data_IF_374408291610
#
_entry.id   IF_374408291610
#
_cell.length_a   1.000
_cell.length_b   1.000
_cell.length_c   1.000
_cell.angle_alpha   90.00
_cell.angle_beta   90.00
_cell.angle_gamma   90.00
#
_symmetry.space_group_name_H-M   'P 1'
#
loop_
_entity.id
_entity.type
_entity.pdbx_description
1 polymer ?
#
# COMPACT_ATOMS: atom_id res chain seq x y z
N UNK A 1 0.75 12.08 -1.93
CA UNK A 1 0.54 11.33 -0.71
C UNK A 1 0.99 9.58 -1.18
N UNK A 2 2.19 8.67 -0.37
CA UNK A 2 2.75 7.47 -1.04
C UNK A 2 1.93 6.68 0.39
N UNK A 3 1.94 5.31 -0.52
CA UNK A 3 1.57 4.51 0.21
C UNK A 3 2.83 3.22 -0.17
N UNK A 4 3.46 2.87 0.76
CA UNK A 4 4.39 1.84 0.74
C UNK A 4 3.83 0.43 1.38
N UNK A 5 5.02 -0.62 0.06
CA UNK A 5 3.68 -1.98 0.19
C UNK A 5 3.75 -2.53 1.59
N UNK A 6 4.91 -2.92 2.21
CA UNK A 6 4.82 -3.44 3.70
C UNK A 6 6.24 -3.26 4.40
N UNK A 7 6.25 -3.33 5.73
CA UNK A 7 7.48 -3.40 6.46
C UNK A 7 7.30 -4.33 7.26
N UNK A 8 8.99 -4.64 8.03
CA UNK A 8 8.84 -5.69 8.84
C UNK A 8 8.35 -5.52 10.27
N UNK A 9 7.85 -6.11 10.68
CA UNK A 9 6.97 -5.95 11.99
C UNK A 9 7.55 -5.70 13.36
N UNK A 10 9.15 -5.80 13.40
CA UNK A 10 9.88 -5.89 13.99
C UNK A 10 10.32 -4.19 14.22
N UNK A 11 9.90 -3.67 13.12
CA UNK A 11 10.20 -2.15 13.04
C UNK A 11 9.39 -1.35 13.91
N UNK A 12 7.94 -2.05 14.17
CA UNK A 12 6.49 -1.15 14.32
C UNK A 12 6.05 -2.07 15.65
N UNK A 13 6.52 -2.48 16.90
CA UNK A 13 6.01 -3.48 17.11
C UNK A 13 4.48 -3.87 18.00
N UNK A 14 4.25 -2.12 18.10
CA UNK A 14 3.01 -1.94 18.07
C UNK A 14 1.79 -1.60 17.31
N UNK A 15 2.10 -1.90 16.31
CA UNK A 15 0.80 -1.96 14.77
C UNK A 15 0.76 -4.04 14.85
N UNK A 16 -0.01 -4.07 14.44
CA UNK A 16 -0.52 -5.60 14.06
C UNK A 16 -1.07 -5.95 12.85
N UNK A 17 -0.93 -6.69 12.06
CA UNK A 17 -1.08 -7.63 10.82
C UNK A 17 -2.39 -6.81 10.33
N UNK A 18 -3.41 -6.14 9.58
CA UNK A 18 -4.03 -5.86 8.77
C UNK A 18 -4.12 -3.97 9.56
N UNK A 19 -3.00 -3.91 10.01
CA UNK A 19 -3.23 -2.15 10.09
C UNK A 19 -1.60 -1.63 9.48
N UNK A 20 -2.24 -0.13 9.46
CA UNK A 20 -1.51 0.97 9.02
C UNK A 20 -0.44 1.92 9.63
N UNK A 21 0.78 1.71 9.64
CA UNK A 21 1.43 2.56 10.26
C UNK A 21 1.40 3.96 9.38
N UNK A 22 1.06 5.57 9.88
CA UNK A 22 1.52 6.69 9.35
C UNK A 22 2.60 7.22 9.74
N UNK A 23 3.33 7.80 8.40
CA UNK A 23 4.49 8.69 8.92
C UNK A 23 4.06 10.02 8.35
N UNK A 24 4.07 11.05 8.71
CA UNK A 24 4.06 12.37 8.24
C UNK A 24 5.37 12.87 8.00
N UNK A 25 5.44 13.61 7.20
CA UNK A 25 6.79 14.21 6.70
C UNK A 25 6.24 15.25 5.38
N UNK A 26 7.05 16.57 5.68
CA UNK A 26 6.59 17.62 4.57
C UNK A 26 5.29 17.63 4.11
N UNK A 27 4.57 17.73 5.35
CA UNK A 27 3.11 18.24 5.11
C UNK A 27 2.26 16.91 4.10
N UNK A 28 3.30 15.80 4.03
CA UNK A 28 2.40 14.40 3.32
C UNK A 28 2.47 13.23 4.45
N UNK A 29 1.52 12.61 3.88
CA UNK A 29 1.55 11.12 4.92
C UNK A 29 2.07 9.88 4.15
N UNK A 30 2.88 9.11 4.62
CA UNK A 30 3.55 8.02 3.88
C UNK A 30 2.85 6.76 5.09
N UNK A 31 1.89 5.87 4.14
CA UNK A 31 1.39 4.80 4.74
C UNK A 31 2.44 3.34 4.75
N UNK A 32 2.80 2.68 5.70
CA UNK A 32 3.33 1.36 5.56
C UNK A 32 1.86 0.07 5.99
N UNK A 33 1.53 -0.45 5.18
CA UNK A 33 0.87 -1.28 5.58
C UNK A 33 1.69 -2.90 5.96
N UNK A 34 1.03 -3.39 6.67
CA UNK A 34 1.00 -4.36 7.85
C UNK A 34 0.97 -5.59 7.78
N UNK A 35 0.87 -6.61 6.45
CA UNK A 35 0.41 -6.90 5.76
C UNK A 35 1.20 -8.91 6.23
N UNK A 36 1.93 -8.70 6.38
CA UNK A 36 2.79 -10.27 7.13
C UNK A 36 3.33 -9.79 8.35
N UNK A 37 4.00 -11.01 9.00
CA UNK A 37 4.46 -10.83 10.62
C UNK A 37 5.90 -10.87 10.14
N UNK A 38 6.30 -11.62 9.21
CA UNK A 38 7.58 -11.78 8.64
C UNK A 38 8.24 -12.21 7.34
N UNK A 39 9.33 -11.10 7.10
CA UNK A 39 9.73 -10.89 5.19
C UNK A 39 9.77 -12.57 4.94
N UNK A 40 9.56 -13.49 5.59
CA UNK A 40 9.85 -14.61 5.22
C UNK A 40 8.70 -14.92 4.49
N UNK A 41 7.57 -14.94 4.90
CA UNK A 41 6.09 -14.74 4.98
C UNK A 41 5.15 -14.42 3.67
N UNK A 42 4.13 -14.76 3.57
CA UNK A 42 3.43 -14.31 2.21
C UNK A 42 2.11 -13.40 2.81
N UNK A 43 1.61 -12.05 2.37
CA UNK A 43 0.48 -11.51 3.38
C UNK A 43 -0.51 -12.27 2.14
N UNK A 44 -1.83 -12.46 3.22
CA UNK A 44 -2.79 -12.78 2.52
C UNK A 44 -4.32 -11.32 1.85
N UNK A 45 -4.80 -11.97 1.43
CA UNK A 45 -5.75 -11.10 0.41
C UNK A 45 -6.47 -10.51 1.57
N UNK A 46 -7.25 -10.84 2.39
CA UNK A 46 -7.63 -10.34 3.66
C UNK A 46 -6.90 -9.34 4.44
N UNK A 47 -5.74 -9.97 4.82
CA UNK A 47 -4.73 -9.07 5.52
C UNK A 47 -4.47 -7.67 4.71
N UNK A 48 -4.18 -7.77 3.52
CA UNK A 48 -3.78 -6.59 2.29
C UNK A 48 -4.98 -5.37 2.60
N UNK A 49 -6.45 -6.57 2.51
CA UNK A 49 -7.64 -5.77 2.53
C UNK A 49 -8.13 -4.98 3.76
N UNK A 50 -7.69 -5.41 5.23
CA UNK A 50 -7.89 -4.94 5.95
C UNK A 50 -6.57 -3.81 6.51
N UNK A 51 -5.65 -3.83 6.01
CA UNK A 51 -4.57 -2.33 5.96
C UNK A 51 -5.15 -1.50 4.93
N UNK A 52 -5.68 -2.16 4.11
CA UNK A 52 -6.37 -0.81 2.89
C UNK A 52 -7.45 -0.09 3.80
N UNK A 53 -8.12 -0.57 4.55
CA UNK A 53 -9.90 -0.49 4.89
C UNK A 53 -8.64 0.49 6.12
N UNK A 54 -8.30 0.48 7.44
CA UNK A 54 -7.37 1.11 7.80
C UNK A 54 -6.51 2.44 7.63
N UNK A 55 -6.02 2.40 6.14
CA UNK A 55 -5.71 3.55 5.56
C UNK A 55 -6.58 4.36 4.83
N UNK A 56 -7.50 3.69 4.84
CA UNK A 56 -8.67 4.90 4.24
C UNK A 56 -9.59 5.16 5.32
N UNK A 57 -9.44 5.24 6.50
CA UNK A 57 -9.96 5.52 7.65
C UNK A 57 -8.94 6.43 8.04
N UNK A 58 -8.40 6.54 7.32
CA UNK A 58 -7.07 8.08 8.19
C UNK A 58 -6.91 8.40 6.89
N UNK A 59 -7.23 8.09 5.65
CA UNK A 59 -7.12 9.11 4.15
C UNK A 59 -8.51 9.78 4.60
N UNK A 60 -9.62 9.69 4.79
CA UNK A 60 -10.74 10.14 5.28
C UNK A 60 -10.96 10.79 6.31
N UNK A 61 -10.42 11.07 7.53
CA UNK A 61 -10.62 11.58 8.82
C UNK A 61 -9.62 12.99 7.88
N UNK A 62 -8.25 12.85 7.92
CA UNK A 62 -7.38 13.95 7.61
C UNK A 62 -7.32 14.25 6.15
N UNK A 63 -8.34 14.27 5.19
CA UNK A 63 -8.72 14.85 4.37
C UNK A 63 -7.82 14.90 3.13
N UNK A 64 -7.28 13.46 2.76
CA UNK A 64 -6.66 13.04 1.58
C UNK A 64 -7.81 12.78 0.52
N UNK A 65 -6.92 13.77 -0.68
CA UNK A 65 -7.54 13.72 -1.81
C UNK A 65 -6.95 12.35 -2.73
N UNK A 66 -5.57 12.19 -2.88
CA UNK A 66 -4.86 11.65 -3.66
C UNK A 66 -3.86 10.60 -2.93
N UNK A 67 -3.82 9.36 -3.62
CA UNK A 67 -3.09 8.69 -3.27
C UNK A 67 -1.62 8.45 -4.22
N UNK A 68 -0.58 7.81 -4.22
CA UNK A 68 -0.03 7.02 -5.19
C UNK A 68 0.64 6.02 -4.73
N UNK A 69 0.75 4.76 -5.09
CA UNK A 69 1.39 3.06 -4.78
C UNK A 69 1.85 2.80 -5.84
N UNK A 70 2.70 1.70 -5.82
CA UNK A 70 3.28 0.86 -6.40
C UNK A 70 2.08 -0.48 -6.41
N UNK A 71 2.20 -1.19 -7.45
CA UNK A 71 1.45 -2.58 -7.14
C UNK A 71 1.55 -3.47 -6.16
N UNK A 72 0.98 -3.08 -4.63
CA UNK A 72 0.98 -3.48 -3.62
C UNK A 72 1.08 -5.08 -4.11
N UNK A 73 2.16 -6.02 -3.13
CA UNK A 73 2.24 -7.10 -2.84
C UNK A 73 2.36 -8.60 -4.03
N UNK A 74 2.53 -7.49 -5.09
CA UNK A 74 2.81 -7.89 -6.38
C UNK A 74 4.26 -8.26 -6.66
N UNK A 75 5.13 -7.73 -6.34
CA UNK A 75 6.32 -8.29 -6.69
C UNK A 75 7.13 -9.26 -5.81
N UNK A 76 7.56 -9.12 -4.55
CA UNK A 76 8.44 -9.96 -4.05
C UNK A 76 7.28 -11.67 -3.38
N UNK A 77 6.23 -11.03 -2.96
CA UNK A 77 4.86 -11.61 -2.18
C UNK A 77 4.20 -12.08 -2.99
N UNK A 78 4.02 -12.02 -4.35
CA UNK A 78 3.45 -12.35 -5.72
C UNK A 78 2.08 -12.62 -5.10
N UNK A 79 1.39 -11.44 -4.74
CA UNK A 79 -0.07 -11.24 -5.00
C UNK A 79 -0.71 -11.19 -6.75
N UNK A 80 -1.61 -11.64 -6.74
CA UNK A 80 -2.25 -10.92 -8.29
C UNK A 80 -2.38 -9.85 -8.36
N UNK A 81 -1.92 -9.24 -9.33
CA UNK A 81 -2.27 -7.54 -9.71
C UNK A 81 -3.66 -7.37 -9.37
N UNK A 82 -4.74 -8.25 -10.57
CA UNK A 82 -6.05 -7.93 -10.81
C UNK A 82 -7.01 -8.63 -10.01
N UNK A 83 -6.35 -9.32 -8.64
CA UNK A 83 -7.25 -9.48 -7.48
C UNK A 83 -6.93 -8.30 -6.38
N UNK A 84 -5.51 -7.38 -6.28
CA UNK A 84 -5.37 -6.53 -5.96
C UNK A 84 -6.26 -5.25 -5.86
N UNK A 85 -5.80 -4.79 -7.34
CA UNK A 85 -6.96 -3.77 -7.89
C UNK A 85 -7.99 -4.18 -7.35
N UNK A 86 -8.86 -4.88 -8.07
CA UNK A 86 -10.36 -5.68 -7.23
C UNK A 86 -10.71 -4.81 -5.85
N UNK A 87 -9.57 -5.36 -5.10
CA UNK A 87 -9.92 -4.90 -3.63
C UNK A 87 -9.22 -3.53 -3.13
N UNK A 88 -8.62 -2.66 -4.07
CA UNK A 88 -8.34 -1.42 -3.65
C UNK A 88 -9.51 -0.37 -4.42
N UNK A 89 -10.07 -1.05 -5.42
CA UNK A 89 -12.03 -0.42 -5.83
C UNK A 89 -12.98 -1.00 -5.01
N UNK A 90 -12.93 -1.52 -4.41
CA UNK A 90 -13.69 -2.05 -3.36
C UNK A 90 -13.79 -1.13 -2.40
N UNK A 91 -12.19 -1.28 -1.50
CA UNK A 91 -11.88 -0.51 -0.37
C UNK A 91 -12.08 0.55 -0.65
N UNK A 92 -12.13 1.77 -1.61
CA UNK A 92 -11.95 3.50 -2.00
C UNK A 92 -13.30 3.29 -2.60
N UNK A 93 -13.91 3.01 -2.90
CA UNK A 93 -15.14 2.63 -3.92
C UNK A 93 -16.35 4.26 -3.50
N UNK A 94 -16.66 4.48 -2.24
CA UNK A 94 -17.76 5.52 -1.65
C UNK A 94 -16.29 6.82 -1.01
N UNK A 95 -15.48 6.64 -1.75
CA UNK A 95 -14.80 8.05 -1.57
C UNK A 95 -14.33 8.16 -2.60
N UNK A 96 -13.83 10.04 -2.40
CA UNK A 96 -13.33 10.76 -3.71
C UNK A 96 -11.41 10.61 -3.44
N UNK A 97 -11.22 9.51 -3.35
CA UNK A 97 -9.58 9.68 -3.29
C UNK A 97 -9.30 9.43 -4.66
N UNK A 98 -8.24 9.96 -5.12
CA UNK A 98 -7.82 9.65 -6.98
C UNK A 98 -6.46 8.78 -6.14
N UNK A 99 -6.53 7.88 -7.53
CA UNK A 99 -5.30 6.33 -6.54
C UNK A 99 -4.78 6.58 -8.18
N UNK A 100 -3.50 6.94 -7.73
CA UNK A 100 -2.80 6.73 -9.01
C UNK A 100 -1.17 5.36 -8.32
N UNK A 101 -1.56 3.74 -9.24
CA UNK A 101 -0.23 3.04 -9.10
C UNK A 101 0.34 3.40 -10.08
N UNK A 102 1.48 3.17 -9.77
CA UNK A 102 2.91 3.34 -10.65
C UNK A 102 3.16 1.11 -10.79
N UNK A 103 3.85 1.05 -11.65
CA UNK A 103 4.36 0.15 -12.25
C UNK A 103 5.81 0.12 -12.18
N UNK A 104 6.96 -0.42 -11.61
CA UNK A 104 7.87 -0.48 -10.99
C UNK A 104 8.57 -1.52 -11.51
N UNK A 105 10.16 -1.34 -12.14
CA UNK A 105 10.96 -2.13 -12.20
C UNK A 105 12.01 -1.90 -11.71
N UNK A 106 12.38 -2.75 -11.49
CA UNK A 106 13.86 -3.21 -10.67
C UNK A 106 15.11 -2.84 -11.73
N UNK A 107 16.17 -2.22 -11.85
CA UNK A 107 17.20 -2.25 -12.99
C UNK A 107 18.46 -2.41 -12.28
N UNK A 108 19.94 -2.50 -13.16
CA UNK A 108 20.74 -3.05 -12.27
C UNK A 108 21.53 -2.36 -11.52
N UNK A 109 22.13 -1.38 -11.05
CA UNK A 109 22.45 -0.95 -9.24
C UNK A 109 21.47 -0.18 -8.84
N UNK A 110 20.83 -1.13 -8.69
CA UNK A 110 19.20 -1.23 -7.39
C UNK A 110 18.39 0.50 -7.70
N UNK A 111 18.65 0.82 -9.01
CA UNK A 111 18.07 1.90 -9.74
C UNK A 111 16.40 1.17 -9.40
N UNK A 112 15.35 1.77 -9.59
CA UNK A 112 14.22 1.78 -9.94
C UNK A 112 13.69 2.92 -10.79
N UNK A 113 12.67 2.25 -11.64
CA UNK A 113 12.38 2.78 -12.75
C UNK A 113 11.08 3.06 -13.23
N UNK A 114 9.80 3.86 -13.22
CA UNK A 114 8.53 3.86 -13.36
C UNK A 114 8.10 3.39 -15.25
N UNK A 115 7.58 2.25 -15.01
CA UNK A 115 7.47 2.00 -16.62
C UNK A 115 5.98 2.02 -17.02
N UNK A 116 5.22 2.22 -16.32
CA UNK A 116 3.56 2.52 -16.39
C UNK A 116 3.40 3.52 -15.26
N UNK A 117 1.80 4.06 -15.36
CA UNK A 117 1.03 4.09 -14.23
C UNK A 117 -0.14 3.86 -14.71
N UNK A 118 -0.86 3.75 -13.82
CA UNK A 118 -2.60 3.64 -14.02
C UNK A 118 -3.48 4.12 -13.19
N UNK A 119 -4.32 4.58 -13.65
CA UNK A 119 -5.59 5.05 -13.05
C UNK A 119 -6.62 3.95 -11.91
N UNK A 120 -6.73 3.99 -11.38
CA UNK A 120 -7.84 2.89 -10.77
C UNK A 120 -8.96 3.47 -9.83
#
# INVERSE_FOLDING_TARGET
MTVKDQINLHSHLEKKIGQVTVLEKEQRFIYYLITKAKATERPTYDNLKASLEDMKKHCVVHGVQTLAMPQLGCGHDKLVWNEVKTIIREVFANTKIHITVYVLESQKNYHVRIVHKEIV
#
